data_IF_461279927251
#
_entry.id   IF_461279927251
#
_cell.length_a   1.000
_cell.length_b   1.000
_cell.length_c   1.000
_cell.angle_alpha   90.00
_cell.angle_beta   90.00
_cell.angle_gamma   90.00
#
_symmetry.space_group_name_H-M   'P 1'
#
loop_
_entity.id
_entity.type
_entity.pdbx_description
1 polymer ?
#
# COMPACT_ATOMS: atom_id res chain seq x y z
N UNK A 1 -12.73 6.10 5.80
CA UNK A 1 -13.68 5.81 5.08
C UNK A 1 -15.17 5.41 6.48
N UNK A 2 -14.96 4.10 6.83
CA UNK A 2 -15.65 3.44 7.88
C UNK A 2 -16.57 4.68 9.30
N UNK A 3 -15.67 5.88 9.30
CA UNK A 3 -16.10 6.82 10.88
C UNK A 3 -16.12 6.54 11.64
N UNK A 4 -15.32 5.11 11.68
CA UNK A 4 -15.10 4.58 13.34
C UNK A 4 -13.72 5.52 14.09
N UNK A 5 -14.38 5.90 15.29
CA UNK A 5 -13.48 6.80 16.07
C UNK A 5 -12.32 5.73 16.50
N UNK A 6 -11.01 6.61 16.41
CA UNK A 6 -9.48 5.48 16.84
C UNK A 6 -8.92 6.50 17.25
N UNK A 7 -7.89 5.76 17.89
CA UNK A 7 -6.65 6.55 18.62
C UNK A 7 -5.71 6.23 18.39
N UNK A 8 -4.59 6.73 17.64
CA UNK A 8 -3.66 6.43 16.85
C UNK A 8 -2.54 6.04 17.72
N UNK A 9 -1.73 4.91 17.98
CA UNK A 9 -0.52 4.84 18.81
C UNK A 9 0.71 4.14 18.28
N UNK A 10 1.70 5.38 18.32
CA UNK A 10 3.26 5.60 17.82
C UNK A 10 3.79 5.08 18.89
N UNK A 11 3.70 4.64 19.60
CA UNK A 11 4.39 4.17 21.10
C UNK A 11 5.00 2.33 20.50
N UNK A 12 3.96 1.43 20.50
CA UNK A 12 3.91 0.32 20.22
C UNK A 12 3.44 0.05 18.62
N UNK A 13 4.27 0.20 17.72
CA UNK A 13 4.10 0.01 16.30
C UNK A 13 3.76 -1.54 16.15
N UNK A 14 4.20 -2.68 16.74
CA UNK A 14 4.18 -3.95 16.25
C UNK A 14 3.89 -4.55 17.40
N UNK A 15 2.29 -5.38 16.68
CA UNK A 15 1.19 -5.75 17.30
C UNK A 15 2.05 -7.39 18.14
N UNK A 16 0.79 -8.30 18.13
CA UNK A 16 1.29 -9.84 18.43
C UNK A 16 1.97 -10.66 17.69
N UNK A 17 1.38 -10.44 16.47
CA UNK A 17 2.27 -11.18 15.40
C UNK A 17 3.59 -10.72 15.11
N UNK A 18 3.97 -9.50 15.53
CA UNK A 18 5.49 -9.26 15.26
C UNK A 18 5.25 -8.18 13.96
N UNK A 19 4.23 -7.41 13.69
CA UNK A 19 4.02 -6.74 12.47
C UNK A 19 2.80 -5.57 12.74
N UNK A 20 2.46 -4.30 11.81
CA UNK A 20 1.83 -3.62 11.56
C UNK A 20 0.97 -4.03 10.35
N UNK A 21 -0.39 -3.25 10.24
CA UNK A 21 -1.27 -2.73 11.18
C UNK A 21 -1.82 -3.88 12.74
N UNK A 22 -1.99 -3.17 13.52
CA UNK A 22 -2.67 -4.14 15.06
C UNK A 22 -3.87 -3.34 15.41
N UNK A 23 -4.39 -3.57 16.34
CA UNK A 23 -5.72 -2.76 17.32
C UNK A 23 -6.12 -3.31 18.33
N UNK A 24 -6.53 -2.81 19.17
CA UNK A 24 -6.80 -2.97 20.49
C UNK A 24 -8.69 -2.51 20.76
N UNK A 25 -8.86 -3.58 20.48
CA UNK A 25 -10.87 -2.72 20.83
C UNK A 25 -11.52 -3.66 22.28
N UNK A 26 -12.14 -2.87 23.12
CA UNK A 26 -12.18 -3.78 24.43
C UNK A 26 -11.34 -4.41 25.19
N UNK A 27 -10.07 -3.98 24.87
CA UNK A 27 -8.94 -5.03 25.80
C UNK A 27 -8.49 -5.93 25.13
N UNK A 28 -8.71 -6.43 23.51
CA UNK A 28 -8.16 -7.66 22.87
C UNK A 28 -7.52 -6.86 21.95
N UNK A 29 -6.34 -7.36 21.62
CA UNK A 29 -5.59 -7.33 20.49
C UNK A 29 -5.95 -7.82 18.94
N UNK A 30 -5.96 -7.44 17.92
CA UNK A 30 -6.36 -7.97 16.97
C UNK A 30 -5.36 -7.36 15.86
N UNK A 31 -4.62 -8.23 14.87
CA UNK A 31 -3.56 -8.25 14.11
C UNK A 31 -3.68 -9.13 12.82
N UNK A 32 -2.95 -8.30 11.56
CA UNK A 32 -3.54 -8.17 9.96
C UNK A 32 -4.35 -7.56 9.46
N UNK A 33 -4.00 -6.86 8.62
CA UNK A 33 -4.88 -5.91 8.08
C UNK A 33 -6.55 -6.33 7.58
N UNK A 34 -5.99 -7.52 7.01
CA UNK A 34 -7.56 -7.88 6.36
C UNK A 34 -8.48 -8.58 7.33
N UNK A 35 -7.76 -9.19 7.88
CA UNK A 35 -8.34 -9.41 9.59
C UNK A 35 -9.29 -8.91 10.44
N UNK A 36 -8.30 -7.57 10.36
CA UNK A 36 -9.04 -6.36 10.97
C UNK A 36 -10.14 -6.15 10.54
N UNK A 37 -10.08 -5.49 9.16
CA UNK A 37 -10.68 -4.96 8.65
C UNK A 37 -12.30 -5.68 8.60
N UNK A 38 -12.18 -7.36 8.30
CA UNK A 38 -13.29 -8.20 8.41
C UNK A 38 -13.90 -7.98 9.67
N UNK A 39 -13.12 -8.15 10.18
CA UNK A 39 -13.73 -8.43 11.98
C UNK A 39 -14.40 -6.93 12.68
N UNK A 40 -14.04 -5.64 12.18
CA UNK A 40 -14.69 -4.29 12.31
C UNK A 40 -15.66 -3.94 11.23
N UNK A 41 -15.77 -4.82 10.08
CA UNK A 41 -16.69 -4.58 8.97
C UNK A 41 -17.97 -5.56 9.62
N UNK A 42 -17.85 -6.17 10.21
CA UNK A 42 -19.15 -7.05 10.94
C UNK A 42 -19.32 -6.58 12.46
N UNK A 43 -18.25 -6.19 13.19
CA UNK A 43 -18.76 -5.54 14.39
C UNK A 43 -19.41 -4.37 14.68
N UNK A 44 -19.34 -3.20 13.83
CA UNK A 44 -19.59 -1.99 12.87
C UNK A 44 -20.61 -2.06 11.82
N UNK A 45 -20.70 -3.41 11.64
CA UNK A 45 -21.77 -3.38 10.32
C UNK A 45 -21.74 -2.89 9.07
N UNK A 46 -20.20 -2.80 9.02
CA UNK A 46 -19.76 -1.75 7.63
C UNK A 46 -19.71 -2.87 6.75
N UNK A 47 -19.91 -2.69 5.02
CA UNK A 47 -19.91 -3.52 4.13
C UNK A 47 -19.30 -2.68 3.00
N UNK A 48 -18.09 -2.35 2.63
CA UNK A 48 -17.74 -1.59 1.51
C UNK A 48 -17.84 -2.08 0.08
N UNK A 49 -18.15 -3.03 0.37
CA UNK A 49 -18.14 -4.24 -1.39
C UNK A 49 -20.03 -4.62 -1.21
N UNK A 50 -21.08 -4.02 -0.53
CA UNK A 50 -21.80 -4.60 -0.56
C UNK A 50 -22.53 -4.52 -2.21
N UNK A 51 -22.60 -3.22 -2.54
CA UNK A 51 -23.05 -3.03 -4.12
C UNK A 51 -22.49 -3.69 -5.07
N UNK A 52 -20.91 -4.40 -4.81
CA UNK A 52 -20.30 -4.97 -5.39
C UNK A 52 -21.27 -6.32 -6.40
N UNK A 53 -21.19 -6.89 -7.56
CA UNK A 53 -21.23 -7.84 -8.23
C UNK A 53 -20.61 -8.80 -8.30
N UNK A 54 -20.70 -10.16 -8.11
CA UNK A 54 -19.72 -11.41 -7.77
C UNK A 54 -18.78 -11.12 -8.40
N UNK A 55 -18.59 -10.88 -10.16
CA UNK A 55 -17.66 -10.08 -10.49
C UNK A 55 -16.85 -9.78 -10.41
N UNK A 56 -17.20 -8.16 -9.93
CA UNK A 56 -16.07 -7.44 -9.27
C UNK A 56 -16.02 -7.70 -7.61
N UNK A 57 -16.16 -7.99 -7.36
CA UNK A 57 -15.73 -8.99 -6.14
C UNK A 57 -14.17 -9.50 -6.45
N UNK A 58 -14.61 -10.62 -7.48
CA UNK A 58 -13.46 -11.21 -7.92
C UNK A 58 -12.61 -10.64 -8.40
N UNK A 59 -12.83 -9.83 -9.21
CA UNK A 59 -11.11 -8.88 -9.58
C UNK A 59 -10.87 -7.99 -9.08
N UNK A 60 -11.62 -7.61 -8.14
CA UNK A 60 -11.14 -6.28 -6.54
C UNK A 60 -10.34 -7.60 -5.98
N UNK A 61 -10.28 -8.60 -5.57
CA UNK A 61 -9.49 -9.64 -5.00
C UNK A 61 -7.92 -9.90 -5.62
N UNK A 62 -8.33 -10.26 -7.07
CA UNK A 62 -7.17 -10.06 -7.99
C UNK A 62 -6.35 -9.29 -8.20
N UNK A 63 -6.59 -8.00 -7.96
CA UNK A 63 -5.97 -6.70 -7.99
C UNK A 63 -5.74 -6.29 -6.95
N UNK A 64 -6.18 -6.01 -5.45
CA UNK A 64 -5.39 -6.27 -4.37
C UNK A 64 -4.02 -7.14 -4.25
N UNK A 65 -4.47 -8.70 -4.40
CA UNK A 65 -3.61 -9.47 -4.32
C UNK A 65 -2.24 -8.90 -5.38
N UNK A 66 -2.58 -9.07 -6.36
CA UNK A 66 -1.31 -7.97 -7.25
C UNK A 66 -1.02 -6.96 -6.47
N UNK A 67 -1.35 -6.21 -6.07
CA UNK A 67 -0.95 -4.85 -5.29
C UNK A 67 0.02 -5.17 -4.09
N UNK A 68 -0.56 -6.41 -3.10
CA UNK A 68 0.05 -6.39 -1.88
C UNK A 68 0.95 -7.78 -2.26
N UNK A 69 1.38 -8.46 -3.16
CA UNK A 69 2.29 -9.52 -3.44
C UNK A 69 3.22 -9.75 -4.39
N UNK A 70 2.94 -8.31 -5.25
CA UNK A 70 3.92 -7.70 -6.52
C UNK A 70 4.65 -6.66 -6.26
N UNK A 71 3.27 -5.62 -6.59
CA UNK A 71 3.42 -3.92 -6.50
C UNK A 71 4.12 -3.71 -4.92
N UNK A 72 4.12 -4.34 -3.84
CA UNK A 72 4.68 -3.98 -2.44
C UNK A 72 6.18 -4.69 -3.16
N UNK A 73 6.90 -5.57 -3.74
CA UNK A 73 7.77 -6.31 -3.43
C UNK A 73 8.62 -5.25 -4.22
N UNK A 74 7.98 -4.95 -5.72
CA UNK A 74 8.85 -3.93 -6.41
C UNK A 74 9.15 -2.22 -5.34
N UNK A 75 8.44 -1.62 -4.59
CA UNK A 75 8.41 -1.25 -4.34
C UNK A 75 9.59 -1.52 -2.47
N UNK A 76 9.64 -2.36 -2.24
CA UNK A 76 10.11 -2.93 -1.46
C UNK A 76 11.86 -2.62 -1.58
N UNK A 77 12.06 -3.60 -3.11
CA UNK A 77 13.24 -3.70 -4.19
C UNK A 77 13.79 -2.18 -4.14
N UNK A 78 13.36 -1.07 -4.35
CA UNK A 78 13.49 0.42 -4.65
C UNK A 78 14.07 0.48 -3.32
N UNK A 79 13.58 1.07 -2.63
CA UNK A 79 13.35 1.39 -1.08
C UNK A 79 14.65 0.95 -0.33
N UNK A 80 14.55 -0.34 -0.25
CA UNK A 80 15.73 -0.72 1.01
C UNK A 80 17.05 -1.66 0.11
N UNK A 81 16.62 -2.05 -1.22
CA UNK A 81 18.14 -2.31 -1.87
C UNK A 81 18.55 -0.90 -2.81
N UNK A 82 17.78 -0.20 -3.65
CA UNK A 82 18.66 0.69 -4.65
C UNK A 82 18.36 1.93 -3.54
N UNK A 83 17.53 2.66 -3.21
CA UNK A 83 17.65 3.95 -2.45
C UNK A 83 18.03 3.71 -1.14
N UNK A 84 18.57 2.45 -0.69
CA UNK A 84 19.42 2.09 0.48
C UNK A 84 18.32 2.88 2.03
N UNK A 85 17.31 3.34 1.93
CA UNK A 85 16.43 4.04 2.80
C UNK A 85 16.64 5.47 2.99
N UNK A 86 17.16 5.99 2.11
CA UNK A 86 17.91 7.38 2.43
C UNK A 86 16.13 8.44 1.88
N UNK A 87 15.56 7.37 1.21
CA UNK A 87 14.41 9.11 0.61
C UNK A 87 13.54 8.70 1.90
N UNK A 88 13.21 7.31 2.37
CA UNK A 88 12.67 6.59 3.41
C UNK A 88 12.93 7.77 5.03
N UNK A 89 13.74 7.69 5.21
CA UNK A 89 14.73 8.02 6.39
C UNK A 89 14.11 9.64 6.80
N UNK A 90 14.58 10.80 5.71
CA UNK A 90 14.22 12.04 5.41
C UNK A 90 12.62 11.86 5.24
N UNK A 91 11.80 10.98 4.92
CA UNK A 91 10.25 11.34 4.67
C UNK A 91 9.84 10.86 6.15
N UNK A 92 10.55 9.75 6.60
CA UNK A 92 10.05 9.08 8.20
C UNK A 92 10.56 10.29 9.35
N UNK A 93 11.52 10.96 9.44
CA UNK A 93 12.50 11.78 9.93
C UNK A 93 13.18 10.82 10.87
N UNK A 94 13.56 9.69 10.56
CA UNK A 94 13.78 8.76 11.03
C UNK A 94 15.48 9.31 12.42
N UNK A 95 15.52 8.77 13.52
CA UNK A 95 16.56 9.69 14.14
C UNK A 95 17.80 8.23 13.74
N UNK A 96 19.04 8.35 14.37
CA UNK A 96 19.95 8.26 13.72
C UNK A 96 20.26 6.61 13.86
N UNK A 97 19.36 6.64 15.14
CA UNK A 97 19.50 4.87 15.74
C UNK A 97 18.25 3.90 14.59
N UNK A 98 17.09 4.44 14.20
CA UNK A 98 15.94 3.75 13.53
C UNK A 98 16.62 3.50 12.42
N UNK A 99 17.23 4.71 11.96
CA UNK A 99 18.07 4.24 10.67
C UNK A 99 19.15 3.60 10.36
N UNK A 100 19.91 3.34 11.31
CA UNK A 100 20.70 2.46 10.97
C UNK A 100 20.19 0.66 11.45
N UNK A 101 19.03 0.57 12.23
CA UNK A 101 18.66 -0.33 12.48
C UNK A 101 17.68 -0.51 10.95
N UNK A 102 16.97 0.62 10.25
CA UNK A 102 16.56 -0.47 9.32
C UNK A 102 17.45 -0.85 8.19
N UNK A 103 18.65 0.00 7.86
CA UNK A 103 20.04 -0.27 7.26
C UNK A 103 20.38 -2.03 7.11
N UNK A 104 20.48 -2.46 8.46
CA UNK A 104 20.26 -3.62 9.20
C UNK A 104 19.50 -4.78 8.34
N UNK A 105 18.44 -4.90 8.51
CA UNK A 105 17.08 -5.25 8.01
C UNK A 105 17.88 -5.75 6.02
N UNK A 106 18.40 -4.85 5.45
CA UNK A 106 18.42 -4.54 4.40
C UNK A 106 19.04 -6.12 3.42
N UNK A 107 19.89 -6.73 4.65
CA UNK A 107 19.99 -7.95 4.18
C UNK A 107 18.74 -9.22 3.82
N UNK A 108 17.91 -9.55 5.31
CA UNK A 108 17.06 -9.76 5.44
C UNK A 108 15.93 -9.59 3.99
N UNK A 109 15.50 -7.99 3.66
CA UNK A 109 14.74 -7.57 2.70
C UNK A 109 15.45 -8.70 1.37
N UNK A 110 16.56 -8.30 1.24
CA UNK A 110 17.17 -9.21 0.06
C UNK A 110 16.99 -10.52 -0.24
N UNK A 111 17.05 -11.22 0.63
CA UNK A 111 16.77 -12.60 0.79
C UNK A 111 15.16 -12.71 1.06
N UNK A 112 14.76 -12.11 1.47
CA UNK A 112 12.93 -12.22 1.06
C UNK A 112 12.39 -12.06 -0.23
N UNK A 113 12.70 -10.97 -0.84
CA UNK A 113 13.10 -10.90 -2.43
C UNK A 113 12.99 -11.89 -3.01
N UNK A 114 14.60 -12.61 -2.86
CA UNK A 114 14.60 -14.02 -3.83
C UNK A 114 14.00 -14.90 -3.52
N UNK A 115 13.59 -14.86 -2.19
CA UNK A 115 12.77 -16.46 -1.61
C UNK A 115 10.88 -16.31 -2.79
N UNK A 116 10.60 -14.76 -2.86
CA UNK A 116 9.50 -14.32 -3.08
C UNK A 116 9.53 -14.62 -4.62
N UNK A 117 10.78 -14.85 -5.37
CA UNK A 117 11.23 -14.66 -6.57
C UNK A 117 11.38 -13.58 -7.32
N UNK A 118 11.00 -12.04 -6.81
CA UNK A 118 11.20 -10.98 -7.90
C UNK A 118 12.66 -10.24 -7.58
N UNK A 119 13.23 -10.65 -6.61
CA UNK A 119 14.55 -10.12 -6.36
C UNK A 119 15.53 -11.37 -7.72
N UNK A 120 15.00 -12.31 -7.77
CA UNK A 120 16.28 -13.02 -9.28
C UNK A 120 16.40 -12.11 -10.09
N UNK A 121 15.65 -11.14 -11.00
CA UNK A 121 15.63 -10.13 -11.85
C UNK A 121 16.42 -9.10 -11.99
N UNK A 122 17.26 -8.88 -13.27
CA UNK A 122 17.41 -7.73 -13.13
C UNK A 122 16.99 -6.32 -13.09
N UNK A 123 17.68 -5.38 -12.71
CA UNK A 123 16.84 -4.12 -12.77
C UNK A 123 15.36 -3.68 -13.34
N UNK A 124 16.08 -3.64 -14.67
CA UNK A 124 15.35 -3.67 -16.00
C UNK A 124 13.80 -4.31 -15.97
N UNK A 125 14.20 -5.55 -15.56
CA UNK A 125 13.32 -6.82 -16.03
C UNK A 125 12.52 -6.42 -14.77
N UNK A 126 12.54 -6.07 -13.21
CA UNK A 126 12.01 -5.39 -12.06
C UNK A 126 11.24 -4.33 -12.51
N UNK A 127 11.57 -3.01 -13.09
CA UNK A 127 11.16 -2.09 -13.60
C UNK A 127 10.20 -2.98 -14.61
N UNK A 128 10.04 -3.33 -15.24
CA UNK A 128 9.35 -3.80 -16.70
C UNK A 128 7.84 -4.92 -15.96
N UNK A 129 8.35 -5.73 -14.77
CA UNK A 129 7.42 -6.20 -14.14
C UNK A 129 6.68 -5.44 -13.35
N UNK A 130 6.78 -4.55 -12.48
CA UNK A 130 5.92 -3.37 -12.08
C UNK A 130 5.12 -3.01 -13.32
N UNK A 131 6.19 -2.19 -14.27
CA UNK A 131 5.25 -1.36 -15.19
C UNK A 131 4.15 -1.84 -15.47
N UNK A 132 3.90 -3.44 -15.88
CA UNK A 132 2.82 -4.31 -16.32
C UNK A 132 1.97 -4.26 -15.65
N UNK A 133 1.84 -4.31 -14.14
CA UNK A 133 1.13 -3.96 -12.77
C UNK A 133 0.73 -2.52 -12.98
N UNK A 134 1.36 -1.84 -12.96
CA UNK A 134 0.51 -0.44 -12.98
C UNK A 134 -0.43 0.31 -14.08
N UNK A 135 0.16 -0.91 -14.94
CA UNK A 135 -0.29 -0.36 -16.70
C UNK A 135 -1.86 -1.27 -16.05
N UNK A 136 -1.73 -2.39 -15.74
CA UNK A 136 -3.51 -2.97 -15.76
C UNK A 136 -3.87 -2.29 -14.66
N UNK A 137 -3.72 -1.86 -13.60
CA UNK A 137 -4.27 -1.12 -12.63
C UNK A 137 -4.92 0.06 -13.43
N UNK A 138 -3.92 0.91 -14.05
CA UNK A 138 -4.62 1.91 -14.70
C UNK A 138 -5.80 1.79 -15.65
N UNK A 139 -5.35 0.42 -16.64
CA UNK A 139 -6.37 -0.54 -17.99
C UNK A 139 -7.61 -0.11 -17.10
N UNK A 140 -7.33 -0.61 -15.86
CA UNK A 140 -8.76 -1.36 -15.40
C UNK A 140 -9.62 -0.31 -14.56
N UNK A 141 -8.64 0.47 -14.65
CA UNK A 141 -9.73 2.06 -13.89
C UNK A 141 -10.39 2.73 -14.79
N UNK A 142 -9.68 3.14 -15.80
CA UNK A 142 -9.74 3.51 -17.09
C UNK A 142 -10.42 5.21 -16.87
N UNK A 143 -11.58 5.14 -16.83
CA UNK A 143 -11.88 6.89 -16.33
C UNK A 143 -12.62 6.50 -14.93
N UNK A 144 -12.68 5.29 -14.40
CA UNK A 144 -13.68 5.48 -13.32
C UNK A 144 -13.19 6.35 -12.41
N UNK A 145 -14.28 6.62 -11.34
CA UNK A 145 -13.38 7.77 -9.79
C UNK A 145 -12.67 6.67 -8.97
N UNK A 146 -13.56 5.77 -8.53
CA UNK A 146 -12.48 4.48 -7.91
C UNK A 146 -12.68 2.96 -8.78
N UNK A 147 -12.10 2.07 -8.37
CA UNK A 147 -12.16 1.17 -8.79
C UNK A 147 -13.05 0.08 -10.09
N UNK A 148 -14.28 0.20 -9.37
CA UNK A 148 -15.58 -0.50 -9.69
C UNK A 148 -16.53 0.31 -9.74
N UNK A 149 -16.09 1.93 -10.14
CA UNK A 149 -17.08 2.87 -10.53
C UNK A 149 -16.70 4.16 -9.08
N UNK A 150 -17.68 4.53 -9.08
CA UNK A 150 -18.40 6.05 -8.27
C UNK A 150 -18.22 5.74 -6.82
N UNK A 151 -18.48 4.79 -6.35
CA UNK A 151 -18.31 4.44 -4.86
C UNK A 151 -16.89 3.38 -4.68
N UNK A 152 -16.20 4.16 -3.53
CA UNK A 152 -15.23 3.72 -3.35
C UNK A 152 -15.24 2.24 -2.44
N UNK A 153 -14.56 1.14 -2.57
CA UNK A 153 -14.19 -0.06 -1.74
C UNK A 153 -13.41 -0.28 -0.98
N UNK A 154 -13.49 -0.98 -0.64
CA UNK A 154 -12.46 -1.67 0.39
C UNK A 154 -11.30 -2.00 -0.28
N UNK A 155 -11.19 -2.51 -1.88
CA UNK A 155 -9.62 -2.61 -2.09
C UNK A 155 -9.09 -1.32 -2.65
N UNK A 156 -9.88 -0.31 -2.90
CA UNK A 156 -9.14 0.93 -3.04
C UNK A 156 -8.14 1.46 -2.25
N UNK A 157 -8.34 0.93 -0.89
CA UNK A 157 -7.44 1.40 0.13
C UNK A 157 -6.11 0.63 0.14
N UNK A 158 -6.34 -1.00 0.09
CA UNK A 158 -5.65 -1.60 -0.70
C UNK A 158 -4.15 -0.94 -1.75
N UNK A 159 -5.12 -0.40 -2.72
CA UNK A 159 -4.67 0.16 -4.03
C UNK A 159 -3.88 1.53 -3.67
N UNK A 160 -4.76 2.51 -3.19
CA UNK A 160 -4.25 3.38 -2.84
C UNK A 160 -3.04 3.73 -1.61
N UNK A 161 -3.35 2.41 -0.47
CA UNK A 161 -2.17 2.67 0.08
C UNK A 161 -0.92 1.97 -0.90
N UNK A 162 -0.74 1.21 -1.75
CA UNK A 162 0.13 1.16 -2.47
C UNK A 162 0.54 2.05 -3.32
N UNK A 163 -0.45 2.84 -4.50
CA UNK A 163 0.37 3.75 -5.46
C UNK A 163 0.52 4.67 -4.37
N UNK A 164 0.06 5.60 -3.55
CA UNK A 164 0.35 6.52 -3.15
C UNK A 164 2.23 6.61 -2.28
N UNK A 165 2.39 5.68 -2.60
CA UNK A 165 3.86 5.10 -2.09
C UNK A 165 4.92 5.74 -2.93
N UNK A 166 4.19 5.34 -4.77
CA UNK A 166 4.87 5.33 -5.81
C UNK A 166 4.73 6.93 -6.09
N UNK A 167 3.87 7.60 -5.43
CA UNK A 167 3.23 8.96 -5.85
C UNK A 167 4.57 10.01 -4.61
N UNK A 168 4.01 9.76 -3.99
CA UNK A 168 4.35 10.35 -2.54
C UNK A 168 5.96 9.63 -1.87
N UNK A 169 5.65 8.34 -1.49
CA UNK A 169 6.59 7.83 -0.44
C UNK A 169 7.56 7.53 -0.86
N UNK A 170 8.47 7.45 -2.63
CA UNK A 170 9.42 7.00 -2.96
C UNK A 170 10.07 8.19 -3.93
N UNK A 171 10.24 9.15 -3.39
CA UNK A 171 10.97 10.21 -4.53
C UNK A 171 12.10 9.83 -5.17
N UNK A 172 12.21 10.34 -6.65
CA UNK A 172 13.38 9.69 -7.41
C UNK A 172 12.96 8.25 -7.67
N UNK A 173 11.99 7.80 -7.11
CA UNK A 173 11.92 6.22 -8.11
C UNK A 173 11.60 6.08 -10.15
N UNK A 174 11.84 5.26 -10.41
CA UNK A 174 11.41 5.22 -11.61
C UNK A 174 9.86 4.64 -11.40
N UNK A 175 9.12 4.51 -10.24
CA UNK A 175 7.63 4.29 -10.43
C UNK A 175 7.50 5.35 -10.04
N UNK A 176 7.53 6.45 -9.29
CA UNK A 176 7.20 8.02 -8.90
C UNK A 176 7.33 8.17 -10.43
N UNK A 177 8.25 8.14 -11.57
CA UNK A 177 8.11 9.27 -12.77
C UNK A 177 7.05 8.59 -13.14
N UNK A 178 6.86 7.17 -13.20
CA UNK A 178 6.16 6.86 -14.18
C UNK A 178 4.60 6.56 -13.72
N UNK A 179 4.19 6.74 -12.90
CA UNK A 179 2.72 7.02 -11.92
C UNK A 179 2.45 8.72 -12.18
N UNK A 180 3.14 9.41 -12.26
CA UNK A 180 3.12 10.77 -12.52
C UNK A 180 3.02 11.61 -14.41
N UNK A 181 4.04 10.68 -14.86
CA UNK A 181 4.26 11.07 -16.07
C UNK A 181 3.13 9.99 -17.47
N UNK A 182 3.05 8.58 -16.94
CA UNK A 182 2.88 7.92 -18.15
C UNK A 182 0.96 7.74 -17.54
N UNK A 183 0.92 7.32 -16.14
CA UNK A 183 -0.29 6.90 -16.09
C UNK A 183 -1.35 8.00 -15.10
N UNK A 184 -1.54 9.37 -15.76
CA UNK A 184 -2.66 10.49 -15.04
C UNK A 184 -3.36 10.14 -14.42
N UNK A 185 -4.71 9.05 -15.15
CA UNK A 185 -5.39 8.45 -14.12
C UNK A 185 -5.42 7.69 -12.88
N UNK A 186 -4.25 7.08 -12.69
CA UNK A 186 -3.78 6.75 -12.00
C UNK A 186 -3.66 7.40 -10.64
N UNK A 187 -2.20 8.60 -11.06
CA UNK A 187 -2.20 10.00 -10.35
C UNK A 187 -3.49 11.02 -9.70
N UNK A 188 -4.54 11.10 -10.75
CA UNK A 188 -5.93 11.79 -10.28
C UNK A 188 -6.62 10.86 -9.68
N UNK A 189 -6.62 9.00 -9.44
CA UNK A 189 -7.19 8.81 -8.45
C UNK A 189 -6.15 8.80 -6.64
N UNK A 190 -5.46 9.03 -7.15
CA UNK A 190 -4.41 9.00 -5.35
C UNK A 190 -4.63 10.29 -4.78
N UNK A 191 -5.30 11.61 -5.73
CA UNK A 191 -5.56 12.43 -5.24
C UNK A 191 -6.82 12.80 -4.85
N UNK A 192 -7.48 11.96 -5.46
CA UNK A 192 -9.39 11.82 -4.71
C UNK A 192 -9.58 10.57 -3.72
N UNK A 193 -8.69 9.83 -3.97
CA UNK A 193 -8.83 9.01 -2.26
C UNK A 193 -7.77 9.83 -1.22
N UNK A 194 -7.03 10.44 -1.29
CA UNK A 194 -6.53 11.51 -0.55
C UNK A 194 -7.18 12.65 -0.25
N UNK A 195 -8.00 13.15 -0.82
CA UNK A 195 -8.66 14.24 -0.35
C UNK A 195 -9.93 14.50 -0.08
N UNK A 196 -10.26 13.10 -0.19
CA UNK A 196 -11.62 12.56 0.46
C UNK A 196 -11.71 11.54 1.49
N UNK A 197 -10.51 11.15 1.72
CA UNK A 197 -10.72 10.38 3.64
C UNK A 197 -9.35 10.96 4.48
N UNK A 198 -8.30 11.95 3.87
CA UNK A 198 -7.07 12.62 4.97
C UNK A 198 -7.41 13.97 4.58
N UNK A 199 -8.77 14.63 4.58
CA UNK A 199 -8.88 16.33 4.57
C UNK A 199 -7.06 17.12 5.78
N UNK A 200 -7.09 16.31 6.37
CA UNK A 200 -5.58 16.65 7.35
C UNK A 200 -4.65 15.85 7.21
N UNK A 201 -4.13 15.53 5.69
CA UNK A 201 -3.01 15.07 5.00
C UNK A 201 -1.65 16.05 5.66
N UNK A 202 -1.70 17.32 5.13
CA UNK A 202 -0.31 18.30 5.27
C UNK A 202 -0.61 18.61 7.06
N UNK A 203 -0.94 17.65 8.35
CA UNK A 203 -0.32 18.31 8.97
C UNK A 203 0.49 17.51 9.62
#
# INVERSE_FOLDING_TARGET
MADIQYKFDDRYPYGPKGKAPWITLNGKDYADSQLIIEFLGKEFRKDFCNSLSKEEKAVSRAMQIMAEEHVLFGLGWWRFVVDRCESMSVLMELSFFEYLFMKSLIKKIRKSLWLQGFGRHNDNEKIEIIRKDIEAISNYLGTKKFLNGDIPCETDCSLFGMLSQFVWGAPGSPFESMVKNDYPNLLQYCYRMKEKFWPDWEQ
#
